data_IF_411466419174
#
_entry.id   IF_411466419174
#
_cell.length_a   1.000
_cell.length_b   1.000
_cell.length_c   1.000
_cell.angle_alpha   90.00
_cell.angle_beta   90.00
_cell.angle_gamma   90.00
#
_symmetry.space_group_name_H-M   'P 1'
#
loop_
_entity.id
_entity.type
_entity.pdbx_description
1 polymer ?
#
# COMPACT_ATOMS: atom_id res chain seq x y z
N UNK A 1 -46.94 14.56 -10.82
CA UNK A 1 -45.03 14.55 -10.63
C UNK A 1 -44.78 13.56 -9.51
N UNK A 2 -43.71 12.70 -9.68
CA UNK A 2 -43.11 11.97 -8.46
C UNK A 2 -42.56 12.80 -7.83
N UNK A 3 -42.54 13.49 -7.17
CA UNK A 3 -41.93 13.90 -5.89
C UNK A 3 -41.54 13.21 -5.03
N UNK A 4 -40.28 13.01 -5.04
CA UNK A 4 -39.52 12.48 -3.98
C UNK A 4 -38.34 11.75 -4.11
N UNK A 5 -37.86 11.32 -5.65
CA UNK A 5 -36.60 11.17 -6.01
C UNK A 5 -35.29 11.92 -5.54
N UNK A 6 -34.53 11.36 -4.98
CA UNK A 6 -32.95 12.11 -4.65
C UNK A 6 -32.26 11.81 -5.88
N UNK A 7 -31.41 13.09 -6.20
CA UNK A 7 -30.63 12.78 -7.27
C UNK A 7 -29.16 12.80 -6.79
N UNK A 8 -28.49 12.68 -5.92
CA UNK A 8 -27.69 12.53 -4.87
C UNK A 8 -27.31 11.85 -4.32
N UNK A 9 -26.36 11.13 -4.24
CA UNK A 9 -26.40 9.67 -3.18
C UNK A 9 -26.06 10.06 -1.70
N UNK A 10 -26.70 9.41 -0.68
CA UNK A 10 -25.78 9.87 0.69
C UNK A 10 -25.40 9.19 1.29
N UNK A 11 -24.06 9.56 2.18
CA UNK A 11 -23.10 8.74 3.22
C UNK A 11 -23.24 7.44 2.89
N UNK A 12 -24.42 6.74 3.30
CA UNK A 12 -24.82 5.17 3.19
C UNK A 12 -24.55 4.47 2.03
N UNK A 13 -25.24 5.22 0.96
CA UNK A 13 -25.24 5.00 -0.48
C UNK A 13 -23.84 5.12 -0.64
N UNK A 14 -23.08 5.95 -0.81
CA UNK A 14 -22.00 6.28 -0.94
C UNK A 14 -20.90 4.45 -0.60
N UNK A 15 -21.30 4.01 0.80
CA UNK A 15 -20.79 3.36 1.83
C UNK A 15 -21.00 2.28 1.06
N UNK A 16 -21.86 1.91 0.98
CA UNK A 16 -22.50 0.99 0.19
C UNK A 16 -21.66 0.28 -1.50
N UNK A 17 -22.11 1.45 -2.30
CA UNK A 17 -21.53 1.63 -3.63
C UNK A 17 -19.91 1.25 -3.24
N UNK A 18 -18.99 1.70 -2.77
CA UNK A 18 -17.59 1.40 -2.26
C UNK A 18 -17.62 -0.07 -1.59
N UNK A 19 -18.33 -0.99 -0.72
CA UNK A 19 -18.15 -2.12 -0.38
C UNK A 19 -18.73 -3.05 -1.44
N UNK A 20 -19.73 -2.42 -2.43
CA UNK A 20 -19.88 -3.54 -3.64
C UNK A 20 -18.93 -3.49 -4.62
N UNK A 21 -17.95 -2.42 -4.35
CA UNK A 21 -16.78 -2.07 -6.03
C UNK A 21 -15.87 -2.38 -5.25
N UNK A 22 -15.57 -2.86 -3.95
CA UNK A 22 -14.36 -3.83 -3.44
C UNK A 22 -13.71 -4.56 -4.25
N UNK A 23 -14.91 -5.84 -4.39
CA UNK A 23 -14.82 -6.86 -4.87
C UNK A 23 -14.08 -7.21 -6.40
N UNK A 24 -14.36 -5.78 -7.02
CA UNK A 24 -13.75 -5.57 -8.13
C UNK A 24 -12.64 -4.28 -8.23
N UNK A 25 -11.98 -4.42 -7.48
CA UNK A 25 -10.60 -3.58 -7.22
C UNK A 25 -9.64 -4.80 -7.81
N UNK A 26 -8.95 -4.95 -9.21
CA UNK A 26 -8.42 -5.38 -9.50
C UNK A 26 -6.37 -5.34 -8.28
N UNK A 27 -6.03 -6.45 -8.13
CA UNK A 27 -4.85 -6.38 -7.22
C UNK A 27 -3.90 -5.66 -8.43
N UNK A 28 -3.12 -5.13 -7.17
CA UNK A 28 -2.02 -3.66 -8.43
C UNK A 28 -0.70 -4.45 -8.10
N UNK A 29 0.18 -4.68 -9.06
CA UNK A 29 1.58 -5.22 -8.95
C UNK A 29 2.28 -4.44 -7.43
N UNK A 30 1.70 -3.39 -7.12
CA UNK A 30 2.45 -2.35 -5.96
C UNK A 30 1.21 -3.29 -4.64
N UNK A 31 0.79 -3.80 -4.33
CA UNK A 31 -0.32 -4.66 -3.83
C UNK A 31 0.67 -6.35 -3.66
N UNK A 32 0.32 -6.66 -4.60
CA UNK A 32 1.05 -8.15 -5.06
C UNK A 32 2.81 -8.42 -4.24
N UNK A 33 3.52 -6.99 -4.87
CA UNK A 33 4.80 -6.74 -4.48
C UNK A 33 5.00 -6.86 -2.94
N UNK A 34 3.88 -5.61 -2.11
CA UNK A 34 3.77 -5.18 -0.66
C UNK A 34 3.68 -6.56 0.01
N UNK A 35 3.28 -7.35 -0.84
CA UNK A 35 2.65 -8.95 0.37
C UNK A 35 3.86 -9.79 0.39
N UNK A 36 4.48 -9.58 -0.69
CA UNK A 36 5.07 -10.68 -1.05
C UNK A 36 6.84 -10.76 -0.45
N UNK A 37 7.15 -8.88 -0.63
CA UNK A 37 8.44 -8.67 0.40
C UNK A 37 8.74 -7.72 1.43
N UNK A 38 7.15 -7.89 2.01
CA UNK A 38 7.12 -6.89 3.28
C UNK A 38 6.14 -7.96 4.34
N UNK A 39 6.87 -7.75 5.88
CA UNK A 39 5.43 -7.93 6.75
C UNK A 39 5.13 -7.14 7.51
N UNK A 40 4.06 -6.51 8.01
CA UNK A 40 3.38 -5.91 9.03
C UNK A 40 4.47 -6.21 10.32
N UNK A 41 5.25 -5.28 10.98
CA UNK A 41 5.89 -5.58 12.06
C UNK A 41 5.23 -5.92 13.38
N UNK A 42 5.35 -7.23 14.53
CA UNK A 42 4.13 -7.50 15.06
C UNK A 42 4.91 -7.00 16.54
N UNK A 43 4.44 -6.39 17.31
CA UNK A 43 4.74 -6.29 19.13
C UNK A 43 5.83 -5.66 19.18
N UNK A 44 6.96 -6.03 19.69
CA UNK A 44 8.23 -5.55 19.37
C UNK A 44 9.49 -6.03 18.93
N UNK A 45 8.83 -6.72 17.18
CA UNK A 45 10.11 -7.26 16.24
C UNK A 45 10.54 -5.99 15.62
N UNK A 46 11.80 -6.06 15.49
CA UNK A 46 12.82 -5.24 14.69
C UNK A 46 11.93 -4.39 13.28
N UNK A 47 11.59 -3.27 13.12
CA UNK A 47 11.28 -2.33 12.08
C UNK A 47 11.90 -1.29 11.86
N UNK A 48 12.04 -1.41 10.47
CA UNK A 48 12.28 -0.37 9.71
C UNK A 48 11.16 0.89 9.59
N UNK A 49 11.46 2.15 9.37
CA UNK A 49 10.85 3.12 8.72
C UNK A 49 11.13 3.70 7.52
N UNK A 50 9.78 3.20 6.74
CA UNK A 50 9.92 3.71 5.33
C UNK A 50 9.01 4.36 4.70
N UNK A 51 9.26 5.59 3.79
CA UNK A 51 8.39 6.72 3.10
C UNK A 51 8.17 5.76 1.98
N UNK A 52 6.79 5.78 1.51
CA UNK A 52 6.36 5.15 0.36
C UNK A 52 7.03 5.32 -1.11
N UNK A 53 7.99 6.18 -1.18
CA UNK A 53 9.25 6.28 -2.21
C UNK A 53 9.95 5.52 -1.81
N UNK A 54 10.52 5.06 -0.72
CA UNK A 54 12.00 4.06 0.02
C UNK A 54 11.14 2.70 -0.57
N UNK A 55 10.15 2.68 -0.40
CA UNK A 55 9.49 1.00 -0.51
C UNK A 55 9.25 0.96 -1.83
N UNK A 56 9.15 1.71 -2.67
CA UNK A 56 8.91 1.83 -4.29
C UNK A 56 10.58 1.49 -5.11
N UNK A 57 11.04 2.28 -4.35
CA UNK A 57 12.78 2.77 -4.75
C UNK A 57 13.52 1.28 -4.47
N UNK A 58 13.06 0.58 -3.35
CA UNK A 58 13.79 -0.90 -3.34
C UNK A 58 13.08 -1.82 -3.88
N UNK A 59 11.54 -1.57 -4.21
CA UNK A 59 10.86 -2.82 -4.94
C UNK A 59 11.09 -2.49 -6.04
N UNK A 60 11.52 -1.55 -7.30
CA UNK A 60 11.67 -0.99 -8.61
C UNK A 60 13.34 -1.86 -8.94
N UNK A 61 13.67 -2.09 -7.86
CA UNK A 61 15.67 -3.14 -7.85
C UNK A 61 15.00 -4.17 -8.81
N UNK A 62 13.72 -4.66 -8.38
CA UNK A 62 13.38 -6.20 -8.47
C UNK A 62 12.65 -6.36 -9.66
N UNK A 63 12.15 -5.46 -10.00
CA UNK A 63 10.69 -5.31 -10.96
C UNK A 63 10.68 -4.21 -12.49
N UNK A 64 10.86 -4.86 -13.46
CA UNK A 64 10.55 -3.59 -14.30
C UNK A 64 9.08 -3.03 -14.36
N UNK A 65 8.71 -3.38 -14.16
CA UNK A 65 7.26 -2.53 -14.02
C UNK A 65 7.00 -1.23 -13.54
N UNK A 66 6.79 0.05 -14.00
CA UNK A 66 6.67 0.73 -13.51
C UNK A 66 5.62 0.90 -11.84
N UNK A 67 6.23 0.97 -10.56
CA UNK A 67 4.94 1.42 -9.69
C UNK A 67 4.75 2.71 -9.59
N UNK A 68 4.02 3.00 -9.16
CA UNK A 68 2.90 4.40 -8.71
C UNK A 68 2.79 4.52 -7.27
N UNK A 69 2.99 5.54 -6.79
CA UNK A 69 3.20 5.96 -5.71
C UNK A 69 1.37 5.86 -5.16
N UNK A 70 0.69 6.21 -5.80
CA UNK A 70 -0.76 6.54 -5.24
C UNK A 70 -1.49 4.89 -5.07
N UNK A 71 -0.91 4.23 -5.77
CA UNK A 71 -1.21 2.69 -5.73
C UNK A 71 -0.32 2.02 -4.82
N UNK A 72 0.75 1.84 -4.58
CA UNK A 72 1.63 1.86 -3.38
C UNK A 72 0.99 2.46 -2.06
N UNK A 73 0.88 3.29 -2.23
CA UNK A 73 -0.31 4.36 -0.95
C UNK A 73 -1.55 3.38 -0.68
N UNK A 74 -2.31 2.92 -1.43
CA UNK A 74 -3.27 2.42 -1.42
C UNK A 74 -3.20 1.02 -0.61
N UNK A 75 -2.39 -0.15 -1.62
CA UNK A 75 -1.67 -1.18 -0.97
C UNK A 75 -1.42 -1.02 0.75
N UNK A 76 -0.76 -0.39 1.19
CA UNK A 76 -0.56 0.06 2.19
C UNK A 76 -1.70 0.27 3.51
N UNK A 77 -2.65 1.04 2.82
CA UNK A 77 -3.25 1.18 3.54
C UNK A 77 -4.43 0.21 3.60
N UNK A 78 -4.77 -0.44 2.44
CA UNK A 78 -5.59 -1.52 2.56
C UNK A 78 -4.69 -2.98 3.25
N UNK A 79 -3.71 -3.20 3.79
CA UNK A 79 -2.90 -4.08 4.63
C UNK A 79 -2.44 -3.56 5.59
N UNK A 80 -3.34 -2.27 6.27
CA UNK A 80 -3.49 -2.14 7.74
C UNK A 80 -1.85 -1.56 8.00
N UNK A 81 -0.93 -1.29 6.96
CA UNK A 81 -0.01 -0.77 7.82
C UNK A 81 0.20 0.20 8.24
N UNK A 82 1.40 0.47 9.90
CA UNK A 82 0.75 1.26 10.86
C UNK A 82 1.90 2.73 10.14
N UNK A 83 1.22 3.65 9.61
CA UNK A 83 1.55 5.43 9.46
C UNK A 83 2.33 5.65 10.45
N UNK A 84 3.28 6.33 10.40
CA UNK A 84 3.82 7.20 11.80
C UNK A 84 4.23 8.83 10.93
N UNK A 85 4.00 9.53 11.61
CA UNK A 85 4.36 11.11 10.99
C UNK A 85 5.71 11.69 11.99
N UNK A 86 6.34 11.75 10.98
CA UNK A 86 7.88 11.77 11.75
C UNK A 86 8.62 13.65 11.17
N UNK A 87 8.91 13.93 12.32
CA UNK A 87 9.65 15.76 11.92
C UNK A 87 10.54 15.44 11.98
N UNK A 88 11.60 16.08 10.74
CA UNK A 88 13.27 16.58 10.69
C UNK A 88 12.97 18.27 11.45
N UNK A 89 14.01 17.96 12.39
CA UNK A 89 13.94 19.27 12.88
C UNK A 89 13.38 20.59 12.60
N UNK A 90 12.05 20.06 13.02
CA UNK A 90 10.78 21.16 13.38
C UNK A 90 10.04 21.34 11.88
N UNK A 91 10.94 20.61 10.77
CA UNK A 91 10.20 20.99 9.41
C UNK A 91 8.73 20.33 9.56
N UNK A 92 7.82 20.22 8.51
CA UNK A 92 7.27 19.82 7.44
C UNK A 92 7.02 18.03 7.78
N UNK A 93 6.00 17.90 8.06
CA UNK A 93 5.61 16.03 8.60
C UNK A 93 5.84 15.19 7.63
N UNK A 94 6.96 14.15 7.63
CA UNK A 94 7.11 13.39 6.49
C UNK A 94 6.20 11.95 6.94
N UNK A 95 5.84 11.52 5.73
CA UNK A 95 4.57 10.44 6.71
C UNK A 95 5.55 8.85 6.25
N UNK A 96 6.18 7.96 7.53
CA UNK A 96 6.49 6.78 7.20
C UNK A 96 5.59 6.01 7.70
N UNK A 97 5.76 4.49 7.10
CA UNK A 97 5.51 3.45 7.64
C UNK A 97 6.22 2.00 8.26
N UNK A 98 5.54 1.74 9.39
CA UNK A 98 6.93 0.82 10.08
C UNK A 98 6.33 -0.39 9.19
N UNK A 99 8.02 -1.15 9.10
CA UNK A 99 7.60 -1.77 7.66
C UNK A 99 9.07 -3.10 8.29
N UNK A 100 8.47 -4.45 7.99
CA UNK A 100 9.61 -5.51 8.01
C UNK A 100 10.35 -5.74 6.70
N UNK A 101 10.99 -6.03 5.91
CA UNK A 101 11.87 -6.77 4.86
C UNK A 101 12.14 -8.26 5.19
N UNK A 102 11.48 -9.12 4.36
CA UNK A 102 12.05 -9.99 4.06
C UNK A 102 13.14 -10.12 3.65
N UNK A 103 13.95 -10.95 4.27
CA UNK A 103 15.27 -11.27 3.49
C UNK A 103 15.84 -12.79 3.60
N UNK A 104 16.53 -13.47 2.75
CA UNK A 104 16.74 -12.53 1.36
C UNK A 104 15.60 -12.38 0.64
N UNK A 105 15.43 -10.74 0.17
CA UNK A 105 14.66 -10.80 -0.95
C UNK A 105 14.09 -11.84 -1.84
N UNK A 106 12.50 -12.26 -1.32
CA UNK A 106 12.02 -13.50 -2.27
C UNK A 106 11.90 -13.21 -3.44
N UNK A 107 11.74 -11.78 -3.93
CA UNK A 107 11.91 -11.60 -5.50
C UNK A 107 13.46 -12.56 -6.04
N UNK A 108 14.45 -12.28 -5.30
CA UNK A 108 15.64 -12.41 -5.75
C UNK A 108 15.81 -14.28 -6.46
N UNK A 109 15.50 -15.25 -6.31
CA UNK A 109 14.99 -16.94 -6.55
C UNK A 109 14.03 -16.46 -7.59
N UNK A 110 12.85 -15.90 -8.00
CA UNK A 110 12.22 -16.17 -9.49
C UNK A 110 13.01 -15.28 -10.93
N UNK A 111 14.28 -14.73 -10.51
CA UNK A 111 15.10 -14.28 -11.53
C UNK A 111 16.57 -15.59 -11.75
N UNK A 112 15.93 -16.48 -11.22
CA UNK A 112 18.01 -16.97 -11.22
C UNK A 112 17.38 -18.20 -11.91
N UNK A 113 15.55 -18.48 -11.75
CA UNK A 113 15.06 -19.85 -12.74
C UNK A 113 14.82 -19.89 -14.53
N UNK A 114 14.60 -18.21 -14.72
CA UNK A 114 14.55 -18.46 -16.00
C UNK A 114 15.70 -17.54 -17.48
N UNK A 115 17.02 -18.81 -16.70
CA UNK A 115 18.24 -18.53 -17.78
C UNK A 115 18.64 -20.09 -17.72
#
# INVERSE_FOLDING_TARGET
LKSGFRYWFDDDEIAELYRESEDFQVQTAEMELLLRCFEKPTGDESYSLMTTTEILTYLGIYTHQPLVAKRMGEALKKAEYIKVSKRRNGGSPIYVYKIRKILPCPLLQTCSSQM
#
